data_IF_293230653166
#
_entry.id   IF_293230653166
#
_cell.length_a   1.000
_cell.length_b   1.000
_cell.length_c   1.000
_cell.angle_alpha   90.00
_cell.angle_beta   90.00
_cell.angle_gamma   90.00
#
_symmetry.space_group_name_H-M   'P 1'
#
loop_
_entity.id
_entity.type
_entity.pdbx_description
1 polymer ?
#
# COMPACT_ATOMS: atom_id res chain seq x y z
N UNK A 1 -1.71 -32.80 2.31
CA UNK A 1 -1.43 -31.68 2.89
C UNK A 1 -1.59 -30.72 2.18
N UNK A 2 -2.78 -30.03 2.31
CA UNK A 2 -2.97 -28.29 1.90
C UNK A 2 -2.53 -27.74 2.68
N UNK A 3 -0.92 -27.11 1.87
CA UNK A 3 -0.21 -25.81 2.23
C UNK A 3 -0.70 -24.73 2.34
N UNK A 4 -1.86 -24.27 3.59
CA UNK A 4 -2.01 -23.11 3.83
C UNK A 4 -0.82 -22.17 3.10
N UNK A 5 -0.60 -21.25 1.87
CA UNK A 5 0.28 -20.73 1.61
C UNK A 5 -0.10 -19.19 3.10
N UNK A 6 1.22 -19.36 3.90
CA UNK A 6 1.13 -18.32 4.64
C UNK A 6 0.91 -17.59 3.80
N UNK A 7 -0.06 -16.45 3.50
CA UNK A 7 -0.57 -15.13 2.52
C UNK A 7 0.75 -14.15 3.34
N UNK A 8 1.75 -14.01 1.99
CA UNK A 8 3.25 -13.49 2.37
C UNK A 8 2.68 -11.83 3.19
N UNK A 9 3.35 -11.77 4.55
CA UNK A 9 3.31 -10.59 5.12
C UNK A 9 3.25 -9.29 4.73
N UNK A 10 2.77 -8.72 4.46
CA UNK A 10 2.55 -7.16 4.06
C UNK A 10 3.69 -6.14 5.22
N UNK A 11 4.78 -5.96 4.66
CA UNK A 11 5.55 -5.01 5.39
C UNK A 11 5.77 -3.83 4.69
N UNK A 12 5.54 -3.16 5.50
CA UNK A 12 5.55 -1.50 5.51
C UNK A 12 7.34 -1.04 5.40
N UNK A 13 7.48 -0.25 4.29
CA UNK A 13 8.57 0.56 4.89
C UNK A 13 8.86 1.99 4.81
N UNK A 14 9.09 2.23 5.68
CA UNK A 14 9.38 3.76 6.01
C UNK A 14 10.38 4.57 5.08
N UNK A 15 9.84 5.44 4.69
CA UNK A 15 10.86 6.56 3.83
C UNK A 15 10.72 7.66 4.56
N UNK A 16 11.28 8.69 4.04
CA UNK A 16 11.39 10.18 4.13
C UNK A 16 10.53 11.35 4.15
N UNK A 17 9.63 10.54 3.16
CA UNK A 17 8.44 11.63 2.74
C UNK A 17 7.34 10.50 2.17
N UNK A 18 7.19 9.29 2.75
CA UNK A 18 6.45 8.35 2.21
C UNK A 18 6.72 6.91 2.80
N UNK A 19 5.60 6.01 2.52
CA UNK A 19 5.98 4.77 3.10
C UNK A 19 5.37 4.12 1.77
N UNK A 20 5.75 2.49 2.00
CA UNK A 20 6.05 1.58 1.03
C UNK A 20 5.67 0.19 1.25
N UNK A 21 4.08 -0.15 0.78
CA UNK A 21 3.75 -1.70 1.18
C UNK A 21 4.24 -2.48 0.16
N UNK A 22 5.21 -3.73 0.73
CA UNK A 22 5.89 -4.54 0.16
C UNK A 22 4.91 -6.09 0.19
N UNK A 23 4.91 -6.99 -0.30
CA UNK A 23 4.37 -8.62 -0.35
C UNK A 23 5.14 -9.21 -1.00
N UNK A 24 6.12 -9.79 -0.47
CA UNK A 24 7.45 -10.32 -0.38
C UNK A 24 8.36 -9.33 -1.27
N UNK A 25 9.45 -9.62 -2.56
CA UNK A 25 9.63 -8.73 -3.25
C UNK A 25 8.72 -7.74 -4.55
N UNK A 26 7.36 -7.45 -4.31
CA UNK A 26 6.84 -6.84 -4.79
C UNK A 26 6.53 -5.79 -4.28
N UNK A 27 6.36 -4.91 -4.84
CA UNK A 27 5.52 -3.00 -4.02
C UNK A 27 4.15 -3.24 -4.35
N UNK A 28 3.17 -3.30 -3.32
CA UNK A 28 2.04 -3.45 -3.86
C UNK A 28 1.28 -2.52 -3.31
N UNK A 29 2.13 -0.87 -2.95
CA UNK A 29 1.30 -0.33 -2.82
C UNK A 29 2.52 1.02 -2.02
N UNK A 30 2.14 2.44 -1.93
CA UNK A 30 2.52 3.32 -1.98
C UNK A 30 2.13 4.76 -1.38
N UNK A 31 2.55 5.21 -0.44
CA UNK A 31 2.50 6.46 0.10
C UNK A 31 2.95 7.30 -0.08
N UNK A 32 2.51 8.52 -0.69
CA UNK A 32 3.69 10.14 -0.82
C UNK A 32 2.76 10.96 -0.01
N UNK A 33 3.76 12.00 0.69
CA UNK A 33 3.41 13.08 0.80
C UNK A 33 3.23 14.26 -0.53
N UNK A 34 2.55 15.13 0.31
CA UNK A 34 2.90 16.35 -0.85
C UNK A 34 4.41 17.36 -0.92
N UNK A 35 4.61 17.90 -2.02
CA UNK A 35 6.14 18.64 -1.71
C UNK A 35 6.01 19.12 -0.31
N UNK A 36 7.50 19.16 -0.46
CA UNK A 36 8.14 19.75 1.09
C UNK A 36 7.87 21.32 1.57
N UNK A 37 7.59 21.65 0.36
CA UNK A 37 7.03 23.26 1.30
C UNK A 37 5.40 23.68 0.84
N UNK A 38 4.96 22.32 0.46
CA UNK A 38 3.42 22.88 0.44
C UNK A 38 2.71 21.37 0.47
N UNK A 39 3.41 20.71 2.06
CA UNK A 39 2.38 20.17 3.02
C UNK A 39 0.97 20.11 2.65
N UNK A 40 -0.06 19.91 2.00
CA UNK A 40 -1.15 19.87 2.08
C UNK A 40 -2.06 19.02 3.01
N UNK A 41 -1.63 18.32 4.21
CA UNK A 41 -2.47 17.74 4.96
C UNK A 41 -2.55 16.59 4.18
N UNK A 42 -2.30 16.13 2.70
CA UNK A 42 -3.19 14.79 2.08
C UNK A 42 -1.58 13.58 1.75
N UNK A 43 -2.50 12.78 2.17
CA UNK A 43 -1.66 11.10 1.93
C UNK A 43 -2.34 10.74 0.73
N UNK A 44 -1.13 11.07 -0.49
CA UNK A 44 -1.18 9.98 -1.64
C UNK A 44 -1.29 9.11 -1.66
N UNK A 45 -2.21 7.95 -1.94
CA UNK A 45 -2.24 6.56 -1.48
C UNK A 45 -2.25 5.95 -2.97
N UNK A 46 -1.34 4.81 -3.25
CA UNK A 46 -1.46 3.56 -4.56
C UNK A 46 -1.06 2.53 -4.68
N UNK A 47 -1.71 1.75 -5.23
CA UNK A 47 -1.95 0.50 -4.95
C UNK A 47 -2.27 -0.64 -6.06
N UNK A 48 -1.06 -0.46 -6.90
CA UNK A 48 -0.94 -1.12 -8.20
C UNK A 48 -1.72 0.35 -8.73
N UNK A 49 -2.71 -0.17 -9.66
CA UNK A 49 -3.03 1.36 -10.83
C UNK A 49 -4.23 1.62 -9.83
N UNK A 50 -4.52 1.44 -8.82
CA UNK A 50 -5.37 1.96 -7.88
C UNK A 50 -4.77 3.42 -7.25
N UNK A 51 -5.79 4.35 -7.25
CA UNK A 51 -5.17 5.42 -6.62
C UNK A 51 -6.03 6.19 -5.84
N UNK A 52 -5.59 7.07 -4.59
CA UNK A 52 -6.74 7.77 -3.77
C UNK A 52 -5.57 8.66 -2.42
N UNK A 53 -6.66 9.18 -2.04
CA UNK A 53 -5.97 10.31 -1.33
C UNK A 53 -6.71 10.02 0.15
N UNK A 54 -6.17 10.42 1.12
CA UNK A 54 -6.78 10.01 2.67
C UNK A 54 -5.92 11.72 3.32
N UNK A 55 -6.34 12.08 4.56
CA UNK A 55 -6.18 13.50 5.53
C UNK A 55 -5.45 12.58 6.48
N UNK A 56 -5.17 11.10 6.54
CA UNK A 56 -4.60 10.70 7.27
C UNK A 56 -4.06 9.61 7.27
N UNK A 57 -2.61 9.32 8.17
CA UNK A 57 -1.61 8.46 7.95
C UNK A 57 -2.09 6.68 8.09
N UNK A 58 -3.12 6.85 9.25
CA UNK A 58 -3.78 5.45 9.36
C UNK A 58 -4.72 5.10 7.91
N UNK A 59 -5.47 6.06 7.77
CA UNK A 59 -6.44 5.52 6.72
C UNK A 59 -5.88 5.47 5.55
N UNK A 60 -4.73 6.01 5.12
CA UNK A 60 -3.86 5.97 3.97
C UNK A 60 -3.41 4.40 4.37
N UNK A 61 -2.96 4.13 5.01
CA UNK A 61 -2.24 3.01 5.63
C UNK A 61 -3.49 1.17 5.03
N UNK A 62 -4.57 2.23 6.21
CA UNK A 62 -5.78 0.99 5.77
C UNK A 62 -6.33 0.30 4.64
N UNK A 63 -6.31 1.71 3.69
CA UNK A 63 -6.60 1.90 2.69
C UNK A 63 -5.60 0.93 1.81
N UNK A 64 -4.55 1.07 1.69
CA UNK A 64 -3.28 0.42 0.68
C UNK A 64 -3.83 -0.90 1.13
N UNK A 65 -3.32 -1.29 2.27
CA UNK A 65 -3.81 -2.69 2.08
C UNK A 65 -4.92 -3.33 1.81
N UNK A 66 -5.99 -3.08 2.12
CA UNK A 66 -7.47 -3.61 1.41
C UNK A 66 -7.48 -3.55 0.20
N UNK A 67 -6.57 -2.65 -0.70
CA UNK A 67 -6.50 -2.53 -2.31
C UNK A 67 -5.45 -3.43 -2.35
N UNK A 68 -4.71 -3.44 -1.84
CA UNK A 68 -3.56 -4.26 -2.16
C UNK A 68 -3.53 -6.02 -2.33
N UNK A 69 -4.63 -6.15 -1.10
CA UNK A 69 -5.36 -7.40 -0.74
C UNK A 69 -6.40 -7.96 -1.81
N UNK A 70 -7.53 -6.78 -1.98
CA UNK A 70 -7.69 -7.50 -3.16
C UNK A 70 -7.29 -7.28 -4.47
N UNK A 71 -6.12 -6.89 -5.18
CA UNK A 71 -5.24 -7.11 -6.03
C UNK A 71 -4.29 -8.45 -6.09
N UNK A 72 -3.82 -8.94 -4.79
CA UNK A 72 -3.17 -9.61 -4.91
C UNK A 72 -3.91 -10.73 -5.26
N UNK A 73 -5.52 -11.28 -4.17
CA UNK A 73 -6.87 -12.24 -4.61
C UNK A 73 -6.74 -12.37 -6.47
N UNK A 74 -6.94 -10.96 -7.16
CA UNK A 74 -7.49 -11.43 -8.48
C UNK A 74 -6.18 -11.46 -9.25
N UNK A 75 -4.90 -11.01 -9.08
CA UNK A 75 -3.84 -11.98 -9.68
C UNK A 75 -3.44 -13.59 -9.41
N UNK A 76 -4.01 -13.98 -8.28
CA UNK A 76 -3.97 -15.52 -7.72
C UNK A 76 -4.86 -16.40 -8.67
N UNK A 77 -5.95 -16.00 -9.19
CA UNK A 77 -7.40 -16.68 -9.99
C UNK A 77 -6.93 -16.91 -11.76
N UNK A 78 -5.78 -16.55 -11.77
CA UNK A 78 -5.54 -16.61 -13.39
C UNK A 78 -4.21 -17.78 -13.05
#
# INVERSE_FOLDING_TARGET
MKKTRRAAAFIWQRGYRGHTLWHKEECVGRISLGQTDDWDGVYRCQAGTLTGETTSLKEAKRWIREKAKLNLVQLSLF
#
